data_IF_084557977973
#
_entry.id   IF_084557977973
#
_cell.length_a   1.000
_cell.length_b   1.000
_cell.length_c   1.000
_cell.angle_alpha   90.00
_cell.angle_beta   90.00
_cell.angle_gamma   90.00
#
_symmetry.space_group_name_H-M   'P 1'
#
loop_
_entity.id
_entity.type
_entity.pdbx_description
1 polymer ?
#
# COMPACT_ATOMS: atom_id res chain seq x y z
N UNK A 1 -57.49 22.03 5.03
CA UNK A 1 -56.62 22.24 3.77
C UNK A 1 -55.71 21.86 4.22
N UNK A 2 -54.64 20.64 3.25
CA UNK A 2 -53.70 20.69 3.33
C UNK A 2 -52.51 21.00 2.52
N UNK A 3 -51.37 21.61 2.66
CA UNK A 3 -51.16 22.05 0.96
C UNK A 3 -49.81 21.07 1.18
N UNK A 4 -50.01 20.40 -0.09
CA UNK A 4 -48.78 19.34 -0.75
C UNK A 4 -47.90 20.24 -1.32
N UNK A 5 -46.44 20.39 -0.41
CA UNK A 5 -45.25 20.49 -1.17
C UNK A 5 -44.72 19.31 -1.98
N UNK A 6 -44.89 19.75 -3.56
CA UNK A 6 -43.98 18.72 -4.57
C UNK A 6 -42.62 19.37 -4.64
N UNK A 7 -41.94 17.76 -4.24
CA UNK A 7 -40.52 17.67 -4.44
C UNK A 7 -40.32 18.26 -6.01
N UNK A 8 -39.48 18.97 -6.45
CA UNK A 8 -39.16 19.22 -7.96
C UNK A 8 -37.75 18.15 -7.73
N UNK A 9 -38.28 17.38 -8.65
CA UNK A 9 -36.46 16.36 -9.08
C UNK A 9 -35.98 17.12 -9.82
N UNK A 10 -34.83 17.55 -8.98
CA UNK A 10 -33.19 17.81 -10.23
C UNK A 10 -32.71 16.98 -10.86
N UNK A 11 -33.16 16.48 -12.19
CA UNK A 11 -32.52 16.05 -13.35
C UNK A 11 -30.94 16.46 -13.37
N UNK A 12 -30.18 15.16 -12.59
CA UNK A 12 -29.07 16.17 -12.82
C UNK A 12 -28.55 15.70 -14.51
N UNK A 13 -27.39 16.59 -15.47
CA UNK A 13 -27.39 16.35 -16.70
C UNK A 13 -26.19 14.94 -15.97
N UNK A 14 -26.25 14.43 -17.11
CA UNK A 14 -24.80 13.13 -17.10
C UNK A 14 -23.64 13.97 -17.70
N UNK A 15 -23.33 13.53 -16.53
CA UNK A 15 -21.55 14.43 -16.55
C UNK A 15 -20.82 13.57 -17.91
N UNK A 16 -20.34 14.32 -18.96
CA UNK A 16 -20.01 14.09 -20.23
C UNK A 16 -18.85 12.74 -20.52
N UNK A 17 -18.38 12.30 -19.34
CA UNK A 17 -17.45 10.81 -19.41
C UNK A 17 -18.18 10.10 -18.05
N UNK A 18 -18.41 9.06 -18.54
CA UNK A 18 -18.47 8.34 -17.41
C UNK A 18 -16.52 7.46 -17.11
N UNK A 19 -16.59 7.56 -15.65
CA UNK A 19 -15.57 7.39 -14.98
C UNK A 19 -16.11 5.71 -14.22
N UNK A 20 -15.57 4.72 -15.02
CA UNK A 20 -15.86 3.47 -14.53
C UNK A 20 -14.78 3.24 -13.40
N UNK A 21 -15.51 3.28 -11.81
CA UNK A 21 -14.57 2.98 -10.76
C UNK A 21 -15.10 1.50 -10.12
N UNK A 22 -13.88 0.79 -9.70
CA UNK A 22 -13.68 -0.57 -8.81
C UNK A 22 -13.70 -0.29 -7.88
N UNK A 23 -13.72 -0.90 -6.71
CA UNK A 23 -13.22 -0.79 -5.86
C UNK A 23 -12.13 -2.20 -5.29
N UNK A 24 -10.67 -1.89 -4.43
CA UNK A 24 -10.04 -2.34 -4.48
C UNK A 24 -9.94 -3.16 -2.84
N UNK A 25 -11.33 -3.95 -3.22
CA UNK A 25 -11.36 -4.77 -1.89
C UNK A 25 -11.17 -6.27 -1.66
N UNK A 26 -11.22 -7.16 -3.34
CA UNK A 26 -10.90 -8.44 -3.37
C UNK A 26 -9.58 -8.35 -4.03
N UNK A 27 -8.88 -9.70 -3.65
CA UNK A 27 -7.98 -10.50 -4.54
C UNK A 27 -7.99 -10.99 -5.51
N UNK A 28 -8.99 -10.49 -6.44
CA UNK A 28 -9.25 -11.41 -7.82
C UNK A 28 -10.85 -10.55 -8.21
N UNK A 29 -11.03 -10.49 -9.29
CA UNK A 29 -12.18 -9.59 -10.08
C UNK A 29 -11.78 -8.84 -10.85
N UNK A 30 -10.62 -8.39 -10.95
CA UNK A 30 -10.38 -7.11 -11.85
C UNK A 30 -9.90 -7.58 -13.83
N UNK A 31 -9.76 -6.66 -13.98
CA UNK A 31 -9.32 -7.16 -15.99
C UNK A 31 -8.25 -7.55 -15.90
N UNK A 32 -7.48 -7.27 -15.13
CA UNK A 32 -5.32 -7.55 -14.71
C UNK A 32 -5.47 -8.63 -14.14
N UNK A 33 -6.15 -9.31 -13.64
CA UNK A 33 -5.95 -10.55 -12.80
C UNK A 33 -4.88 -11.71 -13.43
N UNK A 34 -4.89 -11.73 -14.80
CA UNK A 34 -3.81 -12.83 -15.54
C UNK A 34 -2.59 -12.22 -15.14
N UNK A 35 -2.32 -11.13 -15.44
CA UNK A 35 -1.02 -10.61 -15.00
C UNK A 35 -0.75 -9.96 -13.67
N UNK A 36 -1.18 -9.06 -12.95
CA UNK A 36 -0.77 -8.56 -11.85
C UNK A 36 -2.05 -9.79 -10.69
N UNK A 37 -1.29 -10.18 -9.63
CA UNK A 37 -2.01 -10.25 -8.21
C UNK A 37 -2.42 -8.75 -7.69
N UNK A 38 -3.66 -8.87 -7.04
CA UNK A 38 -4.21 -7.89 -6.61
C UNK A 38 -4.07 -8.13 -4.73
N UNK A 39 -3.53 -7.64 -3.73
CA UNK A 39 -3.52 -7.71 -2.02
C UNK A 39 -3.99 -7.14 -1.28
N UNK A 40 -5.37 -6.75 -1.23
CA UNK A 40 -5.64 -5.97 0.07
C UNK A 40 -5.02 -6.36 1.51
N UNK A 41 -4.42 -5.75 2.30
CA UNK A 41 -4.03 -5.54 3.33
C UNK A 41 -4.82 -5.14 4.42
N UNK A 42 -6.24 -5.28 4.85
CA UNK A 42 -7.33 -4.32 5.95
C UNK A 42 -6.49 -4.23 7.17
N UNK A 43 -6.51 -2.80 7.91
CA UNK A 43 -6.02 -2.62 8.98
C UNK A 43 -7.43 -2.34 9.77
N UNK A 44 -7.15 -1.75 11.10
CA UNK A 44 -8.25 -1.32 11.80
C UNK A 44 -9.02 0.25 11.11
N UNK A 45 -7.82 0.81 10.28
CA UNK A 45 -8.51 2.32 10.13
C UNK A 45 -8.55 2.55 8.50
N UNK A 46 -7.37 1.91 8.01
CA UNK A 46 -7.02 1.94 6.46
C UNK A 46 -7.02 0.37 5.68
N UNK A 47 -6.97 0.41 4.81
CA UNK A 47 -6.39 -0.84 3.55
C UNK A 47 -5.48 -0.43 3.02
N UNK A 48 -4.38 -1.46 3.05
CA UNK A 48 -2.99 -0.94 1.62
C UNK A 48 -3.51 -1.85 0.47
N UNK A 49 -3.44 -1.89 -0.63
CA UNK A 49 -3.36 -2.78 -1.58
C UNK A 49 -2.07 -2.77 -2.25
N UNK A 50 -1.47 -3.89 -2.20
CA UNK A 50 -0.62 -3.94 -2.75
C UNK A 50 -0.56 -5.24 -4.51
N UNK A 51 0.36 -4.68 -5.11
CA UNK A 51 0.73 -5.22 -6.46
C UNK A 51 1.60 -6.23 -6.99
N UNK A 52 1.49 -7.32 -7.23
CA UNK A 52 2.45 -8.32 -7.65
C UNK A 52 2.12 -8.88 -9.28
N UNK A 53 3.03 -7.95 -10.28
CA UNK A 53 3.25 -8.65 -11.77
C UNK A 53 3.76 -9.60 -11.52
N UNK A 54 3.72 -10.90 -12.51
CA UNK A 54 4.15 -11.98 -12.39
C UNK A 54 4.92 -11.90 -13.17
N UNK A 55 5.14 -12.01 -14.44
CA UNK A 55 6.28 -11.97 -15.59
C UNK A 55 7.55 -11.25 -15.15
N UNK A 56 7.59 -10.03 -14.62
CA UNK A 56 8.95 -9.10 -14.40
C UNK A 56 9.06 -9.73 -12.44
N UNK A 57 8.44 -10.45 -12.03
CA UNK A 57 9.05 -10.86 -10.47
C UNK A 57 8.67 -9.42 -9.54
N UNK A 58 7.84 -8.76 -9.81
CA UNK A 58 7.88 -7.13 -9.16
C UNK A 58 6.80 -6.71 -8.25
N UNK A 59 6.89 -6.88 -7.09
CA UNK A 59 5.90 -5.87 -5.83
C UNK A 59 6.05 -4.84 -6.34
N UNK A 60 5.20 -4.25 -6.14
CA UNK A 60 4.55 -2.80 -5.84
C UNK A 60 4.43 -2.80 -4.20
N UNK A 61 4.73 -1.79 -3.60
CA UNK A 61 4.44 -1.55 -2.61
C UNK A 61 3.68 -0.13 -2.36
N UNK A 62 2.86 0.00 -2.09
CA UNK A 62 2.19 1.53 -1.61
C UNK A 62 2.69 2.07 -0.01
N UNK A 63 2.12 1.97 1.15
CA UNK A 63 2.97 2.96 2.03
C UNK A 63 3.64 1.69 2.87
N UNK A 64 3.31 0.12 2.51
CA UNK A 64 3.81 -0.62 3.73
C UNK A 64 5.51 -0.25 3.64
N UNK A 65 6.18 -0.20 2.78
CA UNK A 65 7.93 0.37 3.06
C UNK A 65 7.68 1.48 2.68
N UNK A 66 8.57 2.39 3.94
CA UNK A 66 8.98 3.57 3.36
C UNK A 66 10.48 3.69 3.42
N UNK A 67 10.98 4.33 2.28
CA UNK A 67 12.39 4.58 2.64
C UNK A 67 13.08 5.54 1.46
N UNK A 68 13.01 6.77 2.66
CA UNK A 68 13.67 8.31 1.61
C UNK A 68 14.70 7.70 1.96
N UNK A 69 15.29 8.47 0.80
CA UNK A 69 16.62 8.82 0.68
C UNK A 69 17.56 9.80 1.29
N UNK A 70 18.08 9.91 2.42
CA UNK A 70 18.13 11.23 3.28
C UNK A 70 18.78 12.82 2.58
N UNK A 71 19.56 12.26 1.85
CA UNK A 71 20.01 13.21 0.86
C UNK A 71 19.90 14.06 -0.17
N UNK A 72 18.08 13.65 -0.33
CA UNK A 72 17.11 13.97 -0.97
C UNK A 72 16.10 15.12 0.26
N UNK A 73 16.24 14.82 1.23
CA UNK A 73 15.57 15.34 2.41
C UNK A 73 16.28 16.98 2.86
N UNK A 74 16.05 17.97 2.33
CA UNK A 74 16.82 18.97 2.99
C UNK A 74 16.89 20.08 4.00
N UNK A 75 15.97 19.66 4.86
CA UNK A 75 15.75 19.83 6.67
C UNK A 75 16.69 18.59 7.19
N UNK A 76 17.37 19.11 7.95
CA UNK A 76 18.03 18.62 9.34
C UNK A 76 17.03 18.08 10.44
N UNK A 77 16.16 18.55 10.46
CA UNK A 77 15.08 18.05 11.77
C UNK A 77 14.28 16.71 10.74
N UNK A 78 13.99 17.23 9.63
CA UNK A 78 13.08 16.24 8.99
C UNK A 78 14.07 14.96 8.40
N UNK A 79 14.95 14.93 8.81
CA UNK A 79 16.10 13.86 8.43
C UNK A 79 16.17 13.04 9.24
N UNK A 80 16.42 14.08 10.54
CA UNK A 80 16.29 13.22 11.96
C UNK A 80 15.26 12.37 12.39
N UNK A 81 14.25 13.30 12.26
CA UNK A 81 12.58 12.61 12.60
C UNK A 81 12.43 11.27 11.45
N UNK A 82 12.90 11.48 10.50
CA UNK A 82 12.58 9.96 9.25
C UNK A 82 13.76 9.36 9.80
N UNK A 83 14.62 9.44 10.29
CA UNK A 83 15.65 8.30 10.59
C UNK A 83 15.39 7.41 12.09
N UNK A 84 14.54 8.10 12.66
CA UNK A 84 14.59 7.74 14.03
C UNK A 84 12.44 7.11 13.99
N UNK A 85 12.07 7.35 12.61
CA UNK A 85 10.91 6.70 12.39
C UNK A 85 11.37 5.42 11.84
N UNK A 86 12.59 5.09 11.51
CA UNK A 86 13.30 4.09 10.60
C UNK A 86 12.31 3.59 8.86
N UNK A 87 12.65 4.82 8.57
CA UNK A 87 11.81 4.76 7.45
C UNK A 87 12.90 5.65 6.09
N UNK A 88 14.12 5.58 6.28
CA UNK A 88 15.32 5.90 5.37
C UNK A 88 16.38 5.05 4.82
N UNK A 89 17.04 5.00 4.04
CA UNK A 89 17.15 4.27 2.92
C UNK A 89 18.75 4.54 3.89
N UNK A 90 19.52 3.00 3.87
CA UNK A 90 19.05 1.42 3.57
C UNK A 90 18.32 1.01 3.96
N UNK A 91 17.80 1.06 5.46
CA UNK A 91 16.74 0.26 6.60
C UNK A 91 15.33 0.98 6.55
N UNK A 92 14.80 1.36 5.61
CA UNK A 92 13.38 1.77 5.00
C UNK A 92 12.61 0.85 5.68
N UNK A 93 11.54 1.08 6.63
CA UNK A 93 10.74 -0.29 6.62
C UNK A 93 9.18 0.30 7.33
N UNK A 94 8.24 -0.19 7.41
CA UNK A 94 6.75 0.03 7.68
C UNK A 94 7.07 1.45 8.59
N UNK A 95 6.19 2.93 8.46
CA UNK A 95 6.21 3.99 9.38
C UNK A 95 5.54 3.38 11.03
N UNK A 96 6.82 3.65 12.16
CA UNK A 96 5.84 3.58 13.14
C UNK A 96 4.71 3.88 13.65
N UNK A 97 3.92 4.43 12.98
CA UNK A 97 2.41 5.01 13.01
C UNK A 97 1.76 4.17 12.90
N UNK A 98 1.88 3.80 11.37
CA UNK A 98 1.34 2.66 10.53
C UNK A 98 0.99 1.19 10.92
N UNK A 99 1.93 0.65 11.97
CA UNK A 99 2.20 -0.44 12.63
C UNK A 99 1.16 -0.41 14.11
N UNK A 100 0.66 1.02 14.01
CA UNK A 100 -0.39 0.59 15.16
C UNK A 100 -1.90 0.68 14.62
N UNK A 101 -1.70 0.55 13.07
CA UNK A 101 -3.07 0.25 12.18
C UNK A 101 -3.28 -0.68 12.53
N UNK A 102 -2.05 -1.76 12.20
CA UNK A 102 -2.28 -3.44 12.27
C UNK A 102 -2.44 -3.97 13.70
N UNK A 103 -1.90 -3.09 14.56
CA UNK A 103 -1.89 -4.09 15.88
C UNK A 103 -2.88 -4.69 15.97
N UNK A 104 -4.13 -4.64 15.79
CA UNK A 104 -5.45 -5.48 15.77
C UNK A 104 -5.71 -6.74 14.97
N UNK A 105 -4.63 -5.95 13.42
CA UNK A 105 -4.71 -7.43 12.71
C UNK A 105 -3.13 -7.84 12.64
N UNK A 106 -2.20 -8.21 13.48
CA UNK A 106 -1.10 -8.41 13.64
C UNK A 106 -0.76 -9.87 12.74
N UNK A 107 -1.39 -10.56 12.79
CA UNK A 107 -1.66 -12.11 12.26
C UNK A 107 -1.89 -12.07 10.96
N UNK A 108 -3.27 -10.84 10.03
CA UNK A 108 -3.38 -11.03 9.14
C UNK A 108 -2.23 -10.28 8.05
N UNK A 109 -1.67 -9.15 9.17
CA UNK A 109 -0.33 -8.53 8.89
C UNK A 109 0.84 -9.23 7.89
N UNK A 110 1.28 -10.23 9.34
CA UNK A 110 1.77 -11.17 9.13
C UNK A 110 1.87 -12.32 7.98
N UNK A 111 0.68 -12.78 7.78
CA UNK A 111 -0.14 -13.30 6.58
C UNK A 111 0.58 -13.00 5.27
N UNK A 112 -0.01 -11.56 5.10
CA UNK A 112 -0.15 -10.58 3.97
C UNK A 112 1.77 -10.44 3.88
N UNK A 113 2.65 -10.27 4.59
CA UNK A 113 3.61 -10.36 4.31
C UNK A 113 4.47 -11.61 4.20
N UNK A 114 3.90 -12.61 4.08
CA UNK A 114 4.40 -13.75 4.18
C UNK A 114 4.16 -14.62 2.55
N UNK A 115 2.81 -14.01 1.93
CA UNK A 115 1.92 -14.26 0.72
C UNK A 115 3.29 -13.60 -0.33
N UNK A 116 3.43 -12.27 0.25
CA UNK A 116 4.72 -11.67 -0.32
C UNK A 116 5.53 -12.25 -1.06
N UNK A 117 6.28 -12.42 0.39
CA UNK A 117 7.68 -13.40 0.30
C UNK A 117 7.70 -14.35 -0.57
N UNK A 118 6.71 -15.88 -0.32
CA UNK A 118 6.60 -16.57 -1.80
C UNK A 118 6.07 -16.25 -2.62
N UNK A 119 5.78 -15.20 -3.03
CA UNK A 119 5.68 -14.91 -4.66
C UNK A 119 6.85 -14.65 -5.17
N UNK A 120 8.51 -14.58 -4.23
CA UNK A 120 9.51 -14.70 -4.74
C UNK A 120 9.81 -13.65 -5.25
N UNK A 121 9.22 -12.34 -4.74
CA UNK A 121 9.96 -10.76 -6.09
C UNK A 121 11.64 -11.12 -6.23
N UNK A 122 11.92 -10.82 -7.20
CA UNK A 122 13.03 -10.08 -7.73
C UNK A 122 13.13 -8.61 -7.33
N UNK A 123 12.08 -7.65 -7.39
CA UNK A 123 11.86 -6.43 -8.00
C UNK A 123 10.74 -5.68 -6.54
N UNK A 124 11.27 -4.86 -6.42
CA UNK A 124 9.93 -4.17 -5.07
C UNK A 124 10.36 -2.34 -5.24
N UNK A 125 8.66 -2.03 -6.08
CA UNK A 125 8.57 -0.76 -6.02
C UNK A 125 8.13 -0.04 -4.83
N UNK A 126 8.51 1.06 -4.62
CA UNK A 126 8.20 1.64 -3.67
C UNK A 126 7.38 2.78 -3.94
N UNK A 127 6.09 3.45 -3.06
CA UNK A 127 5.54 4.74 -3.12
C UNK A 127 6.76 5.86 -3.48
N UNK A 128 7.38 5.68 -2.10
CA UNK A 128 7.66 6.48 -1.42
C UNK A 128 9.46 6.17 -1.36
N UNK A 129 10.79 6.88 -2.03
CA UNK A 129 11.90 6.84 -1.67
C UNK A 129 12.57 5.80 -2.49
N UNK A 130 13.72 5.27 -2.33
CA UNK A 130 14.41 4.16 -3.16
C UNK A 130 13.66 3.27 -3.18
N UNK A 131 13.69 2.54 -4.38
CA UNK A 131 13.04 1.14 -4.51
C UNK A 131 14.49 0.41 -4.66
N UNK A 132 14.26 -1.09 -4.43
CA UNK A 132 14.69 -2.47 -4.71
C UNK A 132 14.91 -2.84 -5.78
N UNK A 133 15.71 -2.65 -6.73
CA UNK A 133 16.27 -3.48 -8.14
C UNK A 133 16.33 -5.03 -8.05
N UNK A 134 17.01 -5.54 -6.77
CA UNK A 134 17.37 -6.85 -7.07
C UNK A 134 16.84 -7.08 -5.42
N UNK A 135 17.21 -8.42 -5.47
CA UNK A 135 17.32 -9.27 -4.09
C UNK A 135 15.34 -8.95 -2.81
N UNK A 136 14.46 -8.89 -3.97
CA UNK A 136 13.45 -8.25 -3.24
C UNK A 136 12.33 -8.84 -1.84
N UNK A 137 12.89 -10.14 -1.74
CA UNK A 137 12.73 -11.16 -0.64
C UNK A 137 13.29 -11.10 0.41
N UNK A 138 14.44 -10.77 0.31
CA UNK A 138 15.12 -10.51 1.31
C UNK A 138 15.48 -9.11 1.99
N UNK A 139 14.80 -8.00 0.81
CA UNK A 139 14.29 -7.06 1.61
C UNK A 139 12.63 -6.81 2.43
N UNK A 140 12.01 -7.60 1.88
CA UNK A 140 11.01 -7.80 2.33
C UNK A 140 11.40 -8.33 3.72
N UNK A 141 12.10 -9.20 4.20
CA UNK A 141 12.48 -10.00 4.80
C UNK A 141 12.96 -8.80 5.92
N UNK A 142 14.07 -8.36 5.49
CA UNK A 142 14.91 -7.09 5.84
C UNK A 142 13.80 -6.46 6.88
N UNK A 143 13.34 -5.70 6.08
CA UNK A 143 12.27 -4.66 6.46
C UNK A 143 11.12 -4.51 7.06
N UNK A 144 10.55 -5.76 7.25
CA UNK A 144 9.44 -6.72 7.93
C UNK A 144 10.08 -7.81 9.28
N UNK A 145 11.40 -7.69 9.45
CA UNK A 145 11.63 -8.93 10.76
C UNK A 145 11.40 -8.22 12.15
N UNK A 146 10.66 -7.21 12.78
CA UNK A 146 9.92 -7.08 13.12
C UNK A 146 8.92 -7.16 13.83
N UNK A 147 7.91 -7.85 12.90
CA UNK A 147 6.78 -8.79 12.34
C UNK A 147 7.33 -10.35 12.14
N UNK A 148 8.02 -10.91 11.47
CA UNK A 148 8.71 -12.03 11.49
C UNK A 148 9.39 -12.74 12.33
N UNK A 149 9.66 -12.09 12.99
CA UNK A 149 10.37 -12.23 14.41
C UNK A 149 9.31 -12.99 15.35
#
# INVERSE_FOLDING_TARGET
>A
MQKSISRLAFASKPAPHRVDSLALDSDNGYPWDAEISTLPVAGSYMTEVEFFHYASRTLILTDLIVNFEPRKINSLIVRWLTRLGGVQDPDGQMRRDMRLTFSRQRPQLQAAIKKMIAWNPERVILAHGRWYEKNGTDELRRAFRWLLD
#
